data_IF_994772376690
#
_entry.id   IF_994772376690
#
_cell.length_a   1.000
_cell.length_b   1.000
_cell.length_c   1.000
_cell.angle_alpha   90.00
_cell.angle_beta   90.00
_cell.angle_gamma   90.00
#
_symmetry.space_group_name_H-M   'P 1'
#
loop_
_entity.id
_entity.type
_entity.pdbx_description
1 polymer ?
#
# COMPACT_ATOMS: atom_id res chain seq x y z
N UNK A 1 3.98 -9.11 -4.29
CA UNK A 1 4.87 -8.21 -5.14
C UNK A 1 6.26 -8.36 -4.94
N UNK A 2 7.00 -8.20 -3.99
CA UNK A 2 8.50 -8.43 -3.44
C UNK A 2 9.10 -9.33 -4.45
N UNK A 3 8.63 -10.78 -4.52
CA UNK A 3 9.48 -11.72 -5.35
C UNK A 3 9.38 -11.55 -6.60
N UNK A 4 8.68 -10.79 -7.14
CA UNK A 4 8.33 -10.90 -8.40
C UNK A 4 9.08 -9.36 -9.10
N UNK A 5 9.44 -8.33 -8.44
CA UNK A 5 10.34 -7.43 -8.60
C UNK A 5 11.51 -7.99 -8.93
N UNK A 6 12.35 -6.91 -10.21
CA UNK A 6 13.69 -6.97 -10.72
C UNK A 6 14.71 -6.99 -9.22
N UNK A 7 15.58 -6.84 -9.53
CA UNK A 7 17.20 -6.94 -8.24
C UNK A 7 17.26 -5.52 -9.01
N UNK A 8 16.84 -4.60 -9.99
CA UNK A 8 17.33 -2.97 -9.71
C UNK A 8 15.84 -2.63 -9.90
N UNK A 9 14.91 -3.02 -9.45
CA UNK A 9 13.54 -2.02 -9.50
C UNK A 9 13.99 -0.62 -9.03
N UNK A 10 13.26 -0.03 -9.29
CA UNK A 10 12.59 1.79 -8.24
C UNK A 10 11.47 1.66 -7.71
N UNK A 11 11.24 1.66 -6.53
CA UNK A 11 10.18 1.41 -5.58
C UNK A 11 9.76 2.65 -5.32
N UNK A 12 8.89 3.72 -5.54
CA UNK A 12 8.23 4.80 -5.34
C UNK A 12 7.05 4.32 -4.20
N UNK A 13 6.81 5.26 -2.97
CA UNK A 13 5.74 5.12 -2.50
C UNK A 13 5.26 6.27 -1.90
N UNK A 14 3.79 6.23 -1.75
CA UNK A 14 2.73 7.34 -1.02
C UNK A 14 2.87 7.54 0.07
N UNK A 15 2.05 8.62 0.87
CA UNK A 15 1.98 8.10 2.01
C UNK A 15 0.71 7.81 2.79
N UNK A 16 0.54 6.79 4.05
CA UNK A 16 -0.54 6.52 4.29
C UNK A 16 0.08 5.20 4.72
N UNK A 17 -1.22 4.62 4.83
CA UNK A 17 -0.70 2.76 5.25
C UNK A 17 -0.25 2.19 4.22
N UNK A 18 -0.10 2.76 2.79
CA UNK A 18 0.77 2.09 1.75
C UNK A 18 2.14 2.01 2.48
N UNK A 19 2.41 3.10 3.15
CA UNK A 19 4.18 3.03 3.57
C UNK A 19 3.91 2.54 4.74
N UNK A 20 3.31 1.80 5.30
CA UNK A 20 3.43 0.78 6.30
C UNK A 20 4.02 -0.67 5.60
N UNK A 21 2.87 -1.04 4.92
CA UNK A 21 2.82 -2.19 4.16
C UNK A 21 4.22 -2.19 3.56
N UNK A 22 4.80 -0.86 2.68
CA UNK A 22 5.45 -1.26 1.34
C UNK A 22 6.72 -1.53 2.47
N UNK A 23 7.38 -0.93 3.91
CA UNK A 23 7.88 -0.73 4.62
C UNK A 23 8.23 -2.42 4.88
N UNK A 24 7.49 -2.78 5.52
CA UNK A 24 7.38 -4.02 5.83
C UNK A 24 7.72 -5.21 5.54
N UNK A 25 7.16 -5.23 3.84
CA UNK A 25 7.05 -6.18 3.05
C UNK A 25 7.86 -6.16 1.81
N UNK A 26 7.95 -5.28 1.36
CA UNK A 26 9.13 -5.16 0.04
C UNK A 26 9.96 -5.41 0.67
N UNK A 27 10.95 -6.35 0.36
CA UNK A 27 12.60 -6.84 0.60
C UNK A 27 13.23 -6.32 -0.05
N UNK A 28 14.28 -4.87 0.26
CA UNK A 28 15.44 -3.90 -0.57
C UNK A 28 16.25 -4.97 -1.07
N UNK A 29 16.87 -4.67 -2.36
CA UNK A 29 17.72 -5.53 -3.03
C UNK A 29 19.21 -4.59 -3.06
N UNK A 30 20.26 -4.68 -2.74
CA UNK A 30 21.69 -3.90 -3.13
C UNK A 30 20.98 -3.28 -4.04
N UNK A 31 20.85 -3.36 -5.14
CA UNK A 31 20.23 -2.77 -6.89
C UNK A 31 19.44 -1.73 -6.70
N UNK A 32 18.17 -2.34 -5.64
CA UNK A 32 16.80 -1.35 -5.64
C UNK A 32 17.11 0.13 -5.02
N UNK A 33 16.32 0.44 -5.72
CA UNK A 33 16.11 2.71 -5.16
C UNK A 33 14.75 2.15 -4.29
N UNK A 34 14.64 2.99 -3.80
CA UNK A 34 13.63 3.83 -2.80
C UNK A 34 13.03 4.89 -2.79
N UNK A 35 12.08 5.48 -2.95
CA UNK A 35 11.74 7.28 -2.56
C UNK A 35 10.19 7.04 -2.08
N UNK A 36 10.65 7.91 -1.35
CA UNK A 36 8.94 8.32 0.04
C UNK A 36 9.52 9.81 0.42
N UNK A 37 8.04 10.42 0.79
CA UNK A 37 8.00 11.76 1.28
C UNK A 37 8.13 11.45 2.95
N UNK A 38 9.31 10.80 3.05
CA UNK A 38 9.28 10.59 4.68
C UNK A 38 9.36 11.93 5.54
N UNK A 39 9.79 12.89 5.47
CA UNK A 39 9.63 14.20 6.30
C UNK A 39 8.53 14.92 6.27
N UNK A 40 7.87 15.57 5.23
CA UNK A 40 6.59 16.36 4.83
C UNK A 40 5.54 15.43 5.10
N UNK A 41 5.66 14.29 4.93
CA UNK A 41 4.35 12.67 4.39
C UNK A 41 3.72 13.53 3.69
N UNK A 42 4.07 14.05 2.17
CA UNK A 42 3.43 14.98 1.47
C UNK A 42 2.75 13.70 0.70
N UNK A 43 1.28 13.40 0.77
CA UNK A 43 0.17 12.03 -0.01
C UNK A 43 0.57 12.88 -1.15
N UNK A 44 -0.27 11.58 -2.46
CA UNK A 44 0.11 11.98 -3.54
C UNK A 44 2.10 12.06 -4.50
N UNK A 45 2.63 11.60 -3.34
CA UNK A 45 4.04 11.43 -4.41
C UNK A 45 4.37 10.61 -5.19
N UNK A 46 3.48 9.31 -5.04
CA UNK A 46 3.89 8.12 -5.09
C UNK A 46 4.41 8.25 -6.88
N UNK A 47 2.93 8.72 -7.82
CA UNK A 47 3.07 8.75 -9.10
C UNK A 47 4.05 9.87 -9.57
N UNK A 48 4.26 11.07 -9.60
CA UNK A 48 4.91 11.85 -10.11
C UNK A 48 6.19 11.52 -9.58
N UNK A 49 6.99 10.80 -8.49
CA UNK A 49 7.77 10.10 -7.96
C UNK A 49 8.58 9.28 -9.06
N UNK A 50 7.60 8.47 -9.03
CA UNK A 50 7.81 7.04 -10.30
C UNK A 50 8.18 7.61 -11.80
N UNK A 51 6.94 9.13 -12.08
CA UNK A 51 7.40 9.57 -13.62
C UNK A 51 8.62 9.84 -13.37
N UNK A 52 9.36 10.61 -12.91
CA UNK A 52 10.72 11.51 -12.34
C UNK A 52 11.70 10.49 -12.91
N UNK A 53 11.69 8.88 -11.86
CA UNK A 53 12.53 8.12 -12.24
C UNK A 53 12.52 7.08 -13.42
N UNK A 54 11.23 7.19 -13.96
CA UNK A 54 11.67 6.48 -15.01
C UNK A 54 12.20 7.49 -16.37
N UNK A 55 11.77 8.64 -16.38
CA UNK A 55 13.17 9.10 -16.98
C UNK A 55 14.27 9.69 -16.78
N UNK A 56 14.60 9.87 -15.38
CA UNK A 56 15.91 10.30 -15.15
C UNK A 56 16.65 8.16 -15.26
N UNK A 57 16.34 7.09 -15.29
CA UNK A 57 16.91 6.04 -15.00
C UNK A 57 15.98 5.14 -16.14
N UNK A 58 16.76 5.78 -17.68
CA UNK A 58 15.97 4.95 -18.32
C UNK A 58 16.53 3.06 -18.30
N UNK A 59 15.78 2.44 -19.11
CA UNK A 59 15.77 1.22 -18.85
C UNK A 59 15.60 0.54 -17.59
N UNK A 60 15.34 1.20 -16.17
CA UNK A 60 14.93 0.03 -14.93
C UNK A 60 13.64 0.12 -14.82
N UNK A 61 13.13 -1.07 -14.17
CA UNK A 61 11.69 -1.42 -13.85
C UNK A 61 11.48 -0.21 -13.04
N UNK A 62 10.46 0.42 -13.06
CA UNK A 62 9.25 1.34 -11.90
C UNK A 62 8.21 1.07 -11.31
N UNK A 63 7.94 1.07 -10.05
CA UNK A 63 6.74 0.68 -9.37
C UNK A 63 6.45 1.95 -8.99
N UNK A 64 5.25 2.05 -9.24
CA UNK A 64 4.68 3.00 -7.33
C UNK A 64 3.66 2.13 -6.72
N UNK A 65 4.19 2.54 -5.15
CA UNK A 65 2.97 1.89 -4.79
C UNK A 65 1.95 2.69 -3.46
N UNK A 66 1.09 2.82 -4.29
CA UNK A 66 0.30 3.83 -3.38
C UNK A 66 -1.01 3.88 -2.82
N UNK A 67 -1.69 4.62 -2.25
CA UNK A 67 -2.93 4.17 -1.69
C UNK A 67 -3.94 5.16 -3.12
N UNK A 68 -5.49 4.65 -2.81
CA UNK A 68 -6.45 5.34 -3.68
C UNK A 68 -6.98 6.83 -3.56
N UNK A 69 -6.52 7.07 -1.68
CA UNK A 69 -6.76 8.73 -1.84
C UNK A 69 -5.41 9.17 -2.49
N UNK A 70 -4.44 9.02 -2.46
CA UNK A 70 -3.09 9.70 -2.36
C UNK A 70 -3.20 9.42 -3.88
N UNK A 71 -3.20 8.53 -4.66
CA UNK A 71 -3.46 9.03 -6.34
C UNK A 71 -4.31 9.49 -6.99
N UNK A 72 -5.79 9.40 -6.37
CA UNK A 72 -7.23 10.77 -6.78
C UNK A 72 -6.45 12.19 -6.88
N UNK A 73 -5.41 12.35 -5.77
CA UNK A 73 -5.34 13.82 -5.61
C UNK A 73 -4.52 13.91 -6.85
N UNK A 74 -3.64 13.29 -7.55
CA UNK A 74 -2.91 13.69 -8.71
C UNK A 74 -3.10 12.61 -9.89
N UNK A 75 -3.92 12.07 -10.02
CA UNK A 75 -4.16 11.28 -10.75
C UNK A 75 -4.29 10.91 -12.50
N UNK A 76 -4.65 13.03 -12.75
CA UNK A 76 -3.96 13.18 -13.98
C UNK A 76 -2.80 13.00 -14.75
N UNK A 77 -2.13 13.18 -13.83
CA UNK A 77 -0.64 12.67 -14.22
C UNK A 77 -0.18 11.35 -15.09
N UNK A 78 -1.57 10.73 -14.90
CA UNK A 78 -0.94 9.48 -15.56
C UNK A 78 -1.24 9.58 -16.99
N UNK A 79 -1.86 10.62 -17.35
CA UNK A 79 -1.67 11.24 -18.97
C UNK A 79 -0.12 11.40 -19.08
N UNK A 80 0.75 12.12 -18.39
CA UNK A 80 2.06 12.33 -18.56
C UNK A 80 2.63 10.83 -19.11
N UNK A 81 2.77 10.07 -18.01
CA UNK A 81 3.15 8.36 -18.19
C UNK A 81 2.80 8.28 -19.74
N UNK A 82 1.72 8.37 -20.06
CA UNK A 82 1.07 7.35 -21.16
C UNK A 82 1.59 8.44 -22.34
N UNK A 83 1.57 9.80 -22.34
CA UNK A 83 1.78 10.68 -23.46
C UNK A 83 3.47 10.12 -23.74
N UNK A 84 4.46 9.95 -22.97
CA UNK A 84 5.90 10.04 -22.91
C UNK A 84 6.11 8.45 -22.76
N UNK A 85 5.32 7.80 -22.87
CA UNK A 85 5.38 6.22 -22.88
C UNK A 85 6.03 5.47 -21.80
N UNK A 86 6.15 6.52 -20.86
CA UNK A 86 6.93 5.74 -19.38
C UNK A 86 6.26 4.58 -18.87
N UNK A 87 7.17 3.27 -19.00
CA UNK A 87 6.69 2.07 -18.69
C UNK A 87 6.65 1.94 -17.17
N UNK A 88 6.02 3.05 -16.56
CA UNK A 88 6.06 2.77 -14.93
C UNK A 88 4.08 1.80 -14.19
N UNK A 89 4.68 1.23 -13.24
CA UNK A 89 3.71 -0.41 -13.00
C UNK A 89 3.30 0.60 -11.46
N UNK A 90 2.20 1.37 -11.03
CA UNK A 90 1.12 1.91 -10.26
C UNK A 90 -0.01 0.84 -9.97
N UNK A 91 0.47 0.58 -8.12
CA UNK A 91 -0.17 -0.44 -7.77
C UNK A 91 -0.66 0.60 -6.70
N UNK A 92 -2.23 0.46 -6.81
CA UNK A 92 -3.52 1.20 -6.28
C UNK A 92 -4.18 0.38 -4.91
N UNK A 93 -3.68 0.39 -3.68
CA UNK A 93 -4.11 0.01 -2.65
C UNK A 93 -5.12 0.54 -2.37
N UNK A 94 -6.51 0.18 -2.78
CA UNK A 94 -8.07 0.67 -2.88
C UNK A 94 -9.12 -0.02 -1.61
N UNK A 95 -8.98 0.93 -0.65
CA UNK A 95 -9.26 0.61 0.80
C UNK A 95 -11.07 1.02 1.24
N UNK A 96 -10.33 1.73 -0.41
CA UNK A 96 -11.47 3.22 -0.19
C UNK A 96 -11.55 4.04 1.11
N UNK A 97 -10.90 4.24 2.17
CA UNK A 97 -10.71 4.96 3.30
C UNK A 97 -9.23 5.39 3.12
N UNK A 98 -8.99 6.93 3.56
CA UNK A 98 -7.84 7.04 4.13
C UNK A 98 -7.45 6.32 5.64
N UNK A 99 -6.85 5.41 5.34
CA UNK A 99 -6.90 4.52 6.40
C UNK A 99 -5.56 4.56 7.13
N UNK A 100 -5.24 5.69 7.06
CA UNK A 100 -3.75 5.99 8.31
C UNK A 100 -4.97 6.86 9.21
N UNK A 101 -5.43 7.74 8.92
CA UNK A 101 -5.88 8.84 9.09
C UNK A 101 -7.23 8.02 10.12
N UNK A 102 -8.14 7.14 9.58
CA UNK A 102 -8.98 5.98 10.72
C UNK A 102 -8.29 5.29 11.51
N UNK A 103 -7.12 4.93 11.41
CA UNK A 103 -6.75 3.77 12.55
C UNK A 103 -6.01 4.99 13.63
N UNK A 104 -5.29 5.76 13.06
CA UNK A 104 -4.95 7.23 14.32
C UNK A 104 -6.07 7.65 15.09
N UNK A 105 -7.83 7.81 14.63
CA UNK A 105 -9.15 8.07 14.87
C UNK A 105 -9.23 6.94 16.55
N UNK A 106 -9.24 5.69 15.62
CA UNK A 106 -9.39 4.57 16.59
C UNK A 106 -8.33 4.47 17.30
N UNK A 107 -7.52 4.10 17.32
CA UNK A 107 -5.98 3.22 18.36
C UNK A 107 -5.48 4.58 18.91
N UNK A 108 -5.53 5.77 18.50
CA UNK A 108 -4.60 6.79 19.68
C UNK A 108 -5.69 7.62 20.00
N UNK A 109 -6.88 8.22 19.05
CA UNK A 109 -7.88 8.75 20.08
C UNK A 109 -9.26 8.18 20.68
N UNK A 110 -9.69 7.28 20.69
CA UNK A 110 -10.68 6.50 20.82
C UNK A 110 -12.31 6.88 20.46
N UNK A 111 -11.41 7.60 18.95
CA UNK A 111 -13.04 7.82 18.51
C UNK A 111 -13.40 7.13 17.14
N UNK A 112 -14.67 6.89 17.31
CA UNK A 112 -15.32 6.86 15.76
C UNK A 112 -14.56 7.12 14.81
N UNK A 113 -14.60 6.27 13.08
CA UNK A 113 -13.83 6.97 12.36
C UNK A 113 -14.50 7.92 11.72
N UNK A 114 -14.52 8.99 11.40
CA UNK A 114 -15.47 10.44 10.74
C UNK A 114 -14.45 10.89 9.53
N UNK A 115 -14.93 11.24 8.28
CA UNK A 115 -14.63 11.86 7.37
C UNK A 115 -13.41 11.11 6.42
N UNK A 116 -13.18 9.95 6.66
CA UNK A 116 -12.00 9.14 6.22
C UNK A 116 -12.69 8.24 4.87
N UNK A 117 -14.06 8.19 4.53
CA UNK A 117 -14.47 7.33 3.24
C UNK A 117 -14.06 8.31 1.97
N UNK A 118 -13.92 7.41 1.32
CA UNK A 118 -13.64 7.82 -0.58
C UNK A 118 -14.49 6.72 -1.54
N UNK A 119 -15.19 7.98 -2.69
CA UNK A 119 -15.41 7.28 -3.46
C UNK A 119 -14.67 6.04 -3.95
N UNK A 120 -15.87 5.02 -4.47
CA UNK A 120 -15.05 3.64 -5.32
C UNK A 120 -15.12 3.64 -6.32
N UNK A 121 -14.07 4.43 -7.00
CA UNK A 121 -13.32 4.70 -8.84
C UNK A 121 -12.87 3.44 -8.90
N UNK A 122 -13.31 2.94 -9.89
CA UNK A 122 -12.63 1.86 -11.05
C UNK A 122 -11.45 2.74 -11.54
N UNK A 123 -10.14 2.45 -11.04
CA UNK A 123 -8.93 2.95 -11.60
C UNK A 123 -8.33 2.19 -12.78
N UNK A 124 -8.88 0.61 -13.17
CA UNK A 124 -8.50 -0.04 -14.08
C UNK A 124 -9.03 0.79 -15.07
N UNK A 125 -10.42 0.74 -15.01
CA UNK A 125 -11.03 1.93 -16.15
C UNK A 125 -10.96 3.14 -16.26
N UNK A 126 -10.32 3.93 -15.25
CA UNK A 126 -9.98 5.11 -15.27
C UNK A 126 -8.61 5.03 -16.66
N UNK A 127 -7.51 3.78 -15.89
CA UNK A 127 -6.22 3.86 -16.89
C UNK A 127 -6.37 3.79 -18.23
N UNK A 128 -7.28 2.47 -18.77
CA UNK A 128 -7.80 2.28 -20.34
C UNK A 128 -8.65 3.93 -20.33
N UNK A 129 -9.17 4.65 -19.90
CA UNK A 129 -9.92 5.29 -20.55
C UNK A 129 -8.33 6.71 -20.86
N UNK A 130 -7.49 6.96 -20.18
CA UNK A 130 -6.18 7.74 -20.10
C UNK A 130 -4.96 6.91 -21.44
N UNK A 131 -5.53 6.03 -21.55
CA UNK A 131 -4.62 5.22 -22.44
C UNK A 131 -3.49 4.40 -22.01
N UNK A 132 -3.43 4.06 -21.18
CA UNK A 132 -2.37 3.24 -20.23
C UNK A 132 -3.28 1.89 -20.15
N UNK A 133 -2.96 0.83 -19.45
CA UNK A 133 -3.66 -0.34 -19.23
C UNK A 133 -3.60 -0.66 -17.95
N UNK A 134 -5.50 -1.13 -17.91
CA UNK A 134 -5.52 -1.41 -16.43
C UNK A 134 -5.63 -3.00 -15.92
N UNK A 135 -5.68 -3.36 -14.78
CA UNK A 135 -6.05 -4.11 -13.86
C UNK A 135 -6.89 -4.45 -12.96
N UNK A 136 -7.55 -5.10 -12.56
CA UNK A 136 -8.41 -4.83 -11.42
C UNK A 136 -7.75 -5.75 -10.53
N UNK A 137 -7.50 -6.30 -9.52
CA UNK A 137 -6.80 -7.52 -8.67
C UNK A 137 -8.00 -7.82 -6.94
N UNK A 138 -9.04 -8.23 -6.87
CA UNK A 138 -9.79 -8.00 -5.77
C UNK A 138 -9.59 -9.95 -5.09
N UNK A 139 -9.13 -10.64 -5.52
CA UNK A 139 -8.68 -12.33 -4.98
C UNK A 139 -7.58 -12.44 -4.65
N UNK A 140 -6.59 -13.20 -3.74
CA UNK A 140 -5.42 -13.21 -3.65
C UNK A 140 -4.74 -13.98 -3.94
N UNK A 141 -5.52 -15.48 -4.46
CA UNK A 141 -4.84 -16.37 -5.55
C UNK A 141 -5.10 -15.62 -7.08
N UNK A 142 -5.63 -14.65 -7.10
CA UNK A 142 -5.13 -13.91 -8.49
C UNK A 142 -3.58 -13.07 -8.45
N UNK A 143 -3.18 -12.72 -7.59
CA UNK A 143 -2.33 -11.74 -7.39
C UNK A 143 -1.15 -11.64 -8.21
N UNK A 144 -0.59 -13.40 -7.88
CA UNK A 144 0.72 -13.54 -8.47
C UNK A 144 0.63 -13.08 -9.97
N UNK A 145 -0.66 -13.75 -10.75
CA UNK A 145 -0.90 -13.90 -12.05
C UNK A 145 -1.01 -11.85 -12.74
N UNK A 146 -1.61 -11.55 -12.21
CA UNK A 146 -2.50 -10.40 -12.44
C UNK A 146 -0.76 -9.27 -12.20
N UNK A 147 -0.29 -9.57 -11.04
CA UNK A 147 1.18 -8.60 -10.81
C UNK A 147 2.19 -8.70 -12.15
N UNK A 148 2.52 -10.63 -12.36
CA UNK A 148 3.12 -11.08 -13.21
C UNK A 148 2.67 -10.43 -14.79
N UNK A 149 1.16 -10.19 -15.30
CA UNK A 149 1.05 -9.51 -16.07
C UNK A 149 0.85 -7.91 -16.58
N UNK A 150 0.67 -7.45 -15.61
CA UNK A 150 1.15 -6.12 -15.30
C UNK A 150 2.70 -5.67 -15.14
N UNK A 151 3.76 -6.56 -14.65
CA UNK A 151 4.92 -5.95 -15.01
C UNK A 151 5.84 -6.82 -15.91
N UNK A 152 5.22 -7.59 -17.08
CA UNK A 152 5.17 -7.93 -18.40
C UNK A 152 4.34 -7.23 -19.09
N UNK A 153 3.64 -6.37 -19.12
CA UNK A 153 3.38 -5.10 -20.32
C UNK A 153 4.40 -4.07 -20.24
N UNK A 154 3.80 -3.74 -22.23
CA UNK A 154 5.14 -2.72 -22.28
C UNK A 154 4.02 -1.19 -22.31
N UNK A 155 4.67 -0.75 -21.40
CA UNK A 155 4.18 0.79 -20.79
C UNK A 155 3.58 1.17 -20.08
N UNK A 156 2.74 1.88 -19.75
CA UNK A 156 2.44 2.51 -18.41
C UNK A 156 1.13 1.54 -17.85
N UNK A 157 1.04 0.95 -16.91
CA UNK A 157 0.09 0.21 -16.08
C UNK A 157 -0.59 0.64 -14.70
N UNK A 158 -1.43 0.82 -14.39
CA UNK A 158 -2.28 0.29 -12.99
C UNK A 158 -3.06 -0.88 -12.78
N UNK A 159 -2.63 -1.10 -11.64
CA UNK A 159 -3.50 -2.39 -11.03
C UNK A 159 -3.71 -1.78 -10.15
N UNK A 160 -5.49 -1.58 -9.95
CA UNK A 160 -6.39 -1.54 -9.08
C UNK A 160 -5.89 -2.36 -8.46
N UNK A 161 -5.49 -2.82 -6.68
CA UNK A 161 -5.92 -3.45 -5.62
C UNK A 161 -7.22 -3.17 -4.63
N UNK A 162 -7.67 -4.23 -4.86
CA UNK A 162 -9.23 -3.71 -4.08
C UNK A 162 -8.66 -4.66 -2.48
N UNK A 163 -8.82 -3.71 -1.21
CA UNK A 163 -7.89 -4.47 -0.23
C UNK A 163 -9.18 -4.43 1.05
N UNK A 164 -9.06 -5.24 1.86
CA UNK A 164 -9.51 -4.95 2.93
C UNK A 164 -9.78 -3.67 3.92
N UNK A 165 -10.50 -2.57 4.09
CA UNK A 165 -10.53 -1.53 4.66
C UNK A 165 -10.52 -1.61 5.98
N UNK A 166 -10.56 -2.86 6.50
CA UNK A 166 -10.66 -2.96 8.35
C UNK A 166 -9.34 -4.09 8.71
N UNK A 167 -8.31 -3.95 7.57
CA UNK A 167 -7.62 -4.34 7.84
C UNK A 167 -6.24 -3.27 8.33
N UNK A 168 -6.15 -3.99 9.98
CA UNK A 168 -5.54 -2.66 11.28
C UNK A 168 -3.89 -2.66 9.98
N UNK A 169 -3.53 -1.57 10.57
CA UNK A 169 -1.92 -0.95 10.31
C UNK A 169 -0.77 -1.52 11.52
N UNK A 170 -1.26 -2.21 12.31
CA UNK A 170 -1.15 -2.03 13.58
C UNK A 170 0.65 -2.05 13.68
N UNK A 171 1.07 -1.00 14.69
CA UNK A 171 2.09 -1.39 15.15
C UNK A 171 3.03 -2.82 15.93
N UNK A 172 4.38 -3.04 15.53
CA UNK A 172 4.81 -4.35 16.14
C UNK A 172 4.57 -4.58 17.40
N UNK A 173 4.25 -3.52 18.19
CA UNK A 173 3.85 -3.39 20.02
C UNK A 173 3.22 -2.45 20.09
N UNK A 174 1.35 -3.14 20.29
CA UNK A 174 0.62 -2.56 21.05
C UNK A 174 1.05 -2.07 22.66
N UNK A 175 0.72 -0.56 22.46
CA UNK A 175 0.55 -0.45 24.61
C UNK A 175 -0.26 -0.36 24.50
N UNK A 176 -0.68 -0.26 25.98
CA UNK A 176 -1.70 -1.07 27.16
C UNK A 176 -2.84 0.74 26.95
N UNK A 177 -2.25 1.79 26.33
CA UNK A 177 -3.02 2.96 26.04
C UNK A 177 -4.07 2.94 24.56
N UNK A 178 -2.87 2.56 23.44
CA UNK A 178 -3.72 2.38 22.16
C UNK A 178 -4.74 0.92 22.34
N UNK A 179 -4.56 -0.03 23.37
CA UNK A 179 -5.28 -1.03 23.65
C UNK A 179 -6.47 -0.51 24.25
N UNK A 180 -6.25 0.40 25.22
CA UNK A 180 -7.58 1.17 25.81
C UNK A 180 -8.72 2.04 24.92
N UNK A 181 -7.86 2.86 23.94
CA UNK A 181 -7.90 3.65 23.24
C UNK A 181 -8.79 2.93 22.06
N UNK A 182 -8.62 1.98 21.65
CA UNK A 182 -9.52 0.95 20.87
C UNK A 182 -10.41 0.35 21.40
N UNK A 183 -10.46 -0.07 23.00
CA UNK A 183 -11.70 -0.19 23.34
C UNK A 183 -12.66 0.78 23.06
N UNK A 184 -12.44 1.78 23.74
CA UNK A 184 -13.36 3.04 24.01
C UNK A 184 -13.60 3.57 22.78
N UNK A 185 -13.23 3.32 21.27
CA UNK A 185 -13.42 3.18 20.24
C UNK A 185 -14.46 2.42 19.57
N UNK A 186 -14.70 1.60 20.12
CA UNK A 186 -15.51 0.27 19.83
C UNK A 186 -16.72 0.76 20.91
N UNK A 187 -16.31 0.94 21.78
CA UNK A 187 -17.33 0.98 22.93
C UNK A 187 -18.55 2.00 22.06
N UNK A 188 -17.98 3.59 21.21
CA UNK A 188 -18.43 4.43 21.41
C UNK A 188 -19.03 4.19 19.81
N UNK A 189 -19.06 3.45 19.21
CA UNK A 189 -20.18 2.77 18.13
C UNK A 189 -19.32 2.84 16.63
N UNK A 190 -17.83 2.10 16.77
CA UNK A 190 -16.88 1.82 15.66
C UNK A 190 -17.73 1.22 14.33
N UNK A 191 -18.13 1.68 12.67
CA UNK A 191 -18.18 1.02 12.03
C UNK A 191 -17.69 -0.13 11.63
N UNK A 192 -17.97 -1.23 11.62
CA UNK A 192 -17.56 -2.86 10.98
C UNK A 192 -16.85 -3.44 12.28
N UNK A 193 -16.88 -2.92 13.39
CA UNK A 193 -16.87 -3.50 14.68
C UNK A 193 -16.18 -4.90 14.85
N UNK A 194 -17.05 -5.58 14.66
CA UNK A 194 -16.97 -7.15 14.32
C UNK A 194 -15.23 -7.48 13.31
N UNK A 195 -15.47 -7.06 11.86
CA UNK A 195 -15.33 -7.33 11.62
C UNK A 195 -13.31 -6.98 11.69
N UNK A 196 -13.08 -5.65 12.01
CA UNK A 196 -11.98 -5.16 12.87
C UNK A 196 -11.55 -5.86 13.94
N UNK A 197 -12.10 -6.58 14.72
CA UNK A 197 -12.00 -7.58 16.15
C UNK A 197 -11.45 -8.72 14.97
N UNK A 198 -11.93 -9.44 14.48
CA UNK A 198 -11.84 -10.50 13.66
C UNK A 198 -10.49 -10.41 13.32
N UNK A 199 -10.08 -9.52 12.30
CA UNK A 199 -9.04 -9.04 11.62
C UNK A 199 -7.85 -8.97 12.50
N UNK A 200 -7.41 -8.50 13.76
CA UNK A 200 -7.16 -8.28 14.67
C UNK A 200 -6.52 -9.42 15.44
N UNK A 201 -7.60 -10.19 15.37
CA UNK A 201 -7.11 -11.42 16.17
C UNK A 201 -6.88 -12.28 15.04
N UNK A 202 -7.07 -12.63 13.74
CA UNK A 202 -6.40 -13.18 12.65
C UNK A 202 -4.96 -12.81 12.47
N UNK A 203 -4.64 -11.39 12.38
CA UNK A 203 -3.54 -11.16 12.35
C UNK A 203 -2.00 -11.36 13.64
N UNK A 204 -2.64 -11.78 15.01
CA UNK A 204 -1.82 -11.99 15.69
C UNK A 204 -1.62 -13.40 15.48
N UNK A 205 -2.65 -14.52 15.15
CA UNK A 205 -2.19 -15.73 14.94
C UNK A 205 -1.04 -15.71 13.93
N UNK A 206 -1.53 -15.18 12.95
CA UNK A 206 -0.43 -14.95 11.66
C UNK A 206 1.16 -14.58 11.85
N UNK A 207 1.05 -13.83 12.58
CA UNK A 207 2.07 -12.97 13.57
C UNK A 207 2.98 -14.00 14.30
N UNK A 208 2.40 -14.76 15.29
CA UNK A 208 2.80 -15.80 16.06
C UNK A 208 3.20 -17.11 15.20
N UNK A 209 2.10 -17.55 14.39
CA UNK A 209 2.72 -18.54 13.34
C UNK A 209 4.06 -18.30 12.49
N UNK A 210 4.54 -17.48 12.38
CA UNK A 210 5.28 -16.63 11.52
C UNK A 210 6.75 -16.43 11.98
N UNK A 211 6.61 -16.42 13.42
CA UNK A 211 7.79 -16.05 14.40
C UNK A 211 8.44 -17.35 15.01
N UNK A 212 7.32 -18.29 15.42
CA UNK A 212 7.79 -20.01 15.65
C UNK A 212 8.41 -20.79 14.54
N UNK A 213 9.10 -20.32 13.67
CA UNK A 213 9.91 -20.65 12.04
C UNK A 213 10.89 -19.71 12.33
N UNK A 214 11.25 -19.03 13.17
CA UNK A 214 12.90 -18.58 13.52
C UNK A 214 13.22 -19.10 14.43
N UNK A 215 14.40 -19.57 14.47
CA UNK A 215 15.29 -19.72 15.82
C UNK A 215 15.28 -18.96 16.54
N UNK A 216 15.43 -19.21 18.27
CA UNK A 216 15.53 -18.24 18.70
C UNK A 216 17.10 -17.41 18.90
N UNK A 217 18.10 -18.00 18.22
CA UNK A 217 19.08 -17.61 17.54
C UNK A 217 19.20 -16.37 16.41
N UNK A 218 18.06 -16.29 16.00
CA UNK A 218 17.97 -14.95 14.85
C UNK A 218 17.97 -13.62 15.63
N UNK A 219 17.22 -13.72 16.74
CA UNK A 219 16.73 -12.50 17.33
C UNK A 219 17.68 -11.98 18.58
N UNK A 220 19.03 -12.09 18.69
CA UNK A 220 20.07 -11.68 19.44
C UNK A 220 20.68 -10.81 18.09
N UNK A 221 20.74 -9.35 17.77
CA UNK A 221 21.76 -8.85 16.64
C UNK A 221 23.45 -8.85 17.44
N UNK A 222 24.27 -9.45 16.86
CA UNK A 222 25.55 -9.61 17.20
C UNK A 222 26.58 -11.20 17.79
N UNK A 223 26.07 -11.76 17.00
CA UNK A 223 26.41 -13.16 16.35
C UNK A 223 26.81 -13.80 14.61
#
# INVERSE_FOLDING_TARGET
LSPLLAENTIVTCDCGNNTTWTARYIQMQENMLFSTSGLLATMAAGLPYAIAASIAHPGRPVVALVGDGGFTMLMGELATAVRYKLPIKVFIFSNRAYGQIKWEQIVMEGNPEYGVDLQPIDFAKFADACGAKGFTLTETKDAERVISQALAHEGPVVVDCIVDPNEPSMPGKVSTTQAIEFAKALARGERDSSEIIKNVVKNQFREAVATKGRSLLDLIPGL
#
